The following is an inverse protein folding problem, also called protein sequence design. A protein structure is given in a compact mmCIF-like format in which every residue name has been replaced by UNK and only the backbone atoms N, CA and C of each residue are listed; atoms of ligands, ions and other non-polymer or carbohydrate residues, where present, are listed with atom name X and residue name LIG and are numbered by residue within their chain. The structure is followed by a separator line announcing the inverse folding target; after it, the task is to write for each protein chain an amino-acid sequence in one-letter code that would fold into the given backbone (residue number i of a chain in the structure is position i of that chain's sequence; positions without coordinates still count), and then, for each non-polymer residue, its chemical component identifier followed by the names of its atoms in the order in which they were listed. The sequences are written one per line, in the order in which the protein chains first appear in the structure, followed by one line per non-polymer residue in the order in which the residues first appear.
data_IF_931109323947
#
_entry.id   IF_931109323947
#
_cell.length_a   1.000
_cell.length_b   1.000
_cell.length_c   1.000
_cell.angle_alpha   90.00
_cell.angle_beta   90.00
_cell.angle_gamma   90.00
#
_symmetry.space_group_name_H-M   'P 1'
#
loop_
_entity.id
_entity.type
_entity.pdbx_description
1 polymer ?
#
# COMPACT_ATOMS: atom_id res chain seq x y z
N UNK A 1 -11.11 -31.73 17.30
CA UNK A 1 -11.63 -30.57 17.16
C UNK A 1 -10.26 -29.64 16.89
N UNK A 2 -10.37 -29.26 16.06
CA UNK A 2 -9.39 -27.88 15.58
C UNK A 2 -9.74 -26.73 16.93
N UNK A 3 -8.08 -26.12 17.41
CA UNK A 3 -8.31 -25.34 18.67
C UNK A 3 -8.04 -24.12 17.64
N UNK A 4 -8.14 -22.70 18.60
CA UNK A 4 -7.39 -21.14 18.19
C UNK A 4 -6.59 -21.99 17.53
N UNK A 5 -5.70 -22.86 18.29
CA UNK A 5 -4.01 -22.24 18.27
C UNK A 5 -3.57 -23.65 16.70
N UNK A 6 -4.45 -24.25 16.51
CA UNK A 6 -4.12 -24.87 15.30
C UNK A 6 -4.64 -23.74 14.14
N UNK A 7 -5.11 -22.76 14.10
CA UNK A 7 -6.15 -21.69 13.24
C UNK A 7 -4.49 -20.48 13.04
N UNK A 8 -3.47 -20.66 13.97
CA UNK A 8 -2.50 -19.63 13.62
C UNK A 8 -1.59 -19.87 12.56
N UNK A 9 -1.13 -21.62 12.67
CA UNK A 9 -0.65 -21.55 11.18
C UNK A 9 -0.81 -21.68 10.13
N UNK A 10 -2.28 -21.21 9.71
CA UNK A 10 -3.09 -20.70 8.78
C UNK A 10 -3.49 -19.56 8.21
N UNK A 11 -2.68 -18.42 9.36
CA UNK A 11 -2.61 -16.83 9.03
C UNK A 11 -1.36 -16.48 8.85
N UNK A 12 -1.63 -16.07 7.49
CA UNK A 12 -0.52 -15.14 6.72
C UNK A 12 -0.12 -14.13 7.80
N UNK A 13 1.33 -13.84 7.94
CA UNK A 13 1.56 -12.35 8.88
C UNK A 13 3.24 -12.22 8.27
N UNK A 14 3.24 -11.15 7.90
CA UNK A 14 4.47 -11.28 7.31
C UNK A 14 5.49 -9.63 8.80
N UNK A 15 6.23 -9.93 9.01
CA UNK A 15 6.82 -8.96 10.00
C UNK A 15 7.47 -7.89 9.31
N UNK A 16 7.05 -6.96 9.53
CA UNK A 16 7.93 -5.58 9.59
C UNK A 16 9.03 -5.29 10.31
N UNK A 17 10.12 -5.30 9.63
CA UNK A 17 11.58 -5.33 10.42
C UNK A 17 11.85 -4.17 11.08
N UNK A 18 11.90 -3.70 12.02
CA UNK A 18 12.51 -2.70 12.74
C UNK A 18 13.13 -1.64 11.84
N UNK A 19 13.06 -0.30 11.65
CA UNK A 19 13.57 0.65 11.40
C UNK A 19 13.12 0.88 9.79
N UNK A 20 12.43 -0.11 9.22
CA UNK A 20 11.99 -0.13 7.84
C UNK A 20 10.82 1.05 7.56
N UNK A 21 10.23 1.70 6.93
CA UNK A 21 8.92 2.57 6.93
C UNK A 21 8.03 1.93 5.96
N UNK A 22 8.34 0.30 5.68
CA UNK A 22 7.69 -0.57 4.29
C UNK A 22 6.25 -0.72 5.31
N UNK A 23 4.95 -0.16 6.27
CA UNK A 23 4.27 -0.47 6.46
C UNK A 23 3.22 -0.50 5.64
N UNK A 24 3.46 0.14 4.08
CA UNK A 24 1.83 0.11 3.30
C UNK A 24 2.05 -1.27 2.99
N UNK A 25 3.31 -2.07 2.91
CA UNK A 25 3.28 -3.30 2.31
C UNK A 25 2.85 -4.24 2.85
N UNK A 26 3.24 -4.13 4.14
CA UNK A 26 3.01 -5.53 5.27
C UNK A 26 1.25 -5.27 6.14
N UNK A 27 0.90 -3.96 5.63
CA UNK A 27 -0.40 -3.40 5.64
C UNK A 27 -1.11 -4.53 5.03
N UNK A 28 -1.23 -3.80 3.47
CA UNK A 28 -1.57 -4.87 2.23
C UNK A 28 -1.54 -6.02 2.06
N UNK A 29 -0.20 -6.97 2.56
CA UNK A 29 0.26 -8.05 2.04
C UNK A 29 -0.66 -8.98 3.73
N UNK A 30 -0.84 -8.18 4.49
CA UNK A 30 -1.58 -9.11 5.94
C UNK A 30 -3.29 -8.76 5.48
N UNK A 31 -3.37 -7.77 5.14
CA UNK A 31 -5.31 -7.59 4.88
C UNK A 31 -5.34 -8.61 3.91
N UNK A 32 -4.55 -9.15 2.37
CA UNK A 32 -4.57 -9.91 1.84
C UNK A 32 -4.40 -11.72 1.70
N UNK A 33 -3.78 -11.47 2.69
CA UNK A 33 -3.29 -12.73 3.61
C UNK A 33 -2.47 -13.96 2.59
N UNK A 34 -1.54 -13.05 2.00
CA UNK A 34 -0.52 -13.42 0.85
C UNK A 34 0.47 -12.26 0.68
N UNK A 35 1.46 -12.45 0.08
CA UNK A 35 2.55 -11.76 -0.16
C UNK A 35 2.31 -11.16 -1.72
N UNK A 36 1.64 -10.01 -1.62
CA UNK A 36 0.93 -9.97 -2.99
C UNK A 36 1.58 -8.45 -3.47
N UNK A 37 2.48 -7.66 -2.35
CA UNK A 37 3.05 -6.57 -3.05
C UNK A 37 4.23 -6.52 -2.49
N UNK A 38 5.36 -5.89 -3.01
CA UNK A 38 6.58 -5.26 -2.40
C UNK A 38 6.63 -4.38 -2.44
N UNK A 39 7.97 -3.47 -2.16
CA UNK A 39 8.14 -1.84 -2.09
C UNK A 39 8.71 -1.41 -3.65
N UNK A 40 8.99 -2.09 -4.75
CA UNK A 40 8.78 -1.80 -6.14
C UNK A 40 7.55 -1.77 -6.31
N UNK A 41 6.73 -2.61 -6.97
CA UNK A 41 5.27 -2.70 -6.86
C UNK A 41 4.36 -1.55 -6.76
N UNK A 42 4.48 -1.46 -5.34
CA UNK A 42 3.97 -0.19 -4.73
C UNK A 42 4.39 1.23 -5.13
N UNK A 43 5.77 1.18 -5.60
CA UNK A 43 6.48 2.51 -5.77
C UNK A 43 6.34 2.81 -7.43
N UNK A 44 6.18 2.00 -8.10
CA UNK A 44 5.16 1.68 -9.45
C UNK A 44 4.01 2.56 -9.68
N UNK A 45 3.31 1.69 -8.43
CA UNK A 45 1.62 2.18 -8.27
C UNK A 45 2.07 3.81 -7.43
N UNK A 46 3.11 4.12 -7.27
CA UNK A 46 2.76 5.63 -6.63
C UNK A 46 3.31 6.49 -7.89
N UNK A 47 4.54 6.12 -8.98
CA UNK A 47 4.56 6.44 -9.94
C UNK A 47 3.69 6.64 -11.03
N UNK A 48 3.01 5.47 -11.36
CA UNK A 48 1.28 6.25 -11.91
C UNK A 48 0.28 7.10 -11.36
N UNK A 49 0.34 7.01 -10.22
CA UNK A 49 -0.68 7.69 -9.69
C UNK A 49 0.05 9.50 -9.59
N UNK A 50 1.43 9.60 -9.75
CA UNK A 50 1.72 11.29 -10.09
C UNK A 50 1.69 11.61 -11.26
N UNK A 51 2.17 10.62 -12.23
CA UNK A 51 1.49 10.80 -13.44
C UNK A 51 0.56 10.99 -14.02
N UNK A 52 -0.65 10.19 -13.55
CA UNK A 52 -1.93 10.88 -13.54
C UNK A 52 -2.43 12.25 -12.94
N UNK A 53 -1.65 12.18 -11.50
CA UNK A 53 -2.18 14.03 -11.18
C UNK A 53 -1.29 15.40 -11.77
N UNK A 54 -0.15 14.93 -12.11
CA UNK A 54 0.16 15.55 -13.17
C UNK A 54 -0.37 15.94 -14.83
N UNK A 55 -0.74 14.81 -15.20
CA UNK A 55 -1.57 15.21 -16.23
C UNK A 55 -3.69 15.66 -15.93
N UNK A 56 -3.62 15.62 -15.10
CA UNK A 56 -4.91 16.27 -14.10
C UNK A 56 -4.65 17.91 -14.06
N UNK A 57 -3.17 18.43 -13.91
CA UNK A 57 -3.09 19.82 -13.64
C UNK A 57 -2.43 20.51 -14.21
N UNK A 58 -2.30 20.02 -15.84
CA UNK A 58 -2.21 21.00 -16.86
C UNK A 58 -1.02 21.62 -16.60
N UNK A 59 -0.12 21.05 -15.45
CA UNK A 59 1.17 22.20 -15.66
C UNK A 59 2.22 21.96 -16.25
N UNK A 60 2.83 22.11 -17.17
CA UNK A 60 3.99 22.71 -17.89
C UNK A 60 5.12 22.15 -17.56
N UNK A 61 4.99 22.02 -16.03
CA UNK A 61 6.25 21.42 -15.42
C UNK A 61 5.36 20.05 -14.03
N UNK A 62 6.26 19.02 -14.99
CA UNK A 62 6.14 17.52 -14.09
C UNK A 62 7.11 17.99 -12.80
N UNK A 63 6.23 17.93 -11.50
CA UNK A 63 6.86 17.51 -9.91
C UNK A 63 7.84 16.62 -10.23
N UNK A 64 8.72 17.55 -9.63
CA UNK A 64 10.53 16.60 -9.72
C UNK A 64 10.42 16.01 -8.63
N UNK A 65 9.64 15.60 -7.95
CA UNK A 65 9.58 14.75 -6.41
C UNK A 65 8.00 14.22 -6.26
N UNK A 66 7.78 12.98 -6.23
CA UNK A 66 6.47 11.85 -5.71
C UNK A 66 5.85 12.72 -4.78
N UNK A 67 5.08 12.94 -4.96
CA UNK A 67 3.96 12.98 -3.26
C UNK A 67 3.34 11.93 -2.73
N UNK A 68 3.53 10.88 -3.94
CA UNK A 68 2.91 9.32 -3.09
C UNK A 68 4.07 8.49 -2.69
N UNK A 69 4.91 8.63 -2.66
CA UNK A 69 6.48 7.97 -2.19
C UNK A 69 7.56 8.93 -1.93
N UNK A 70 7.77 8.28 -1.04
CA UNK A 70 9.80 8.67 -0.13
C UNK A 70 10.69 7.80 -0.50
N UNK A 71 11.92 8.41 -0.51
CA UNK A 71 13.07 7.27 -0.41
C UNK A 71 12.91 6.38 0.60
N UNK A 72 12.48 6.66 2.06
CA UNK A 72 12.86 6.01 3.14
C UNK A 72 11.67 4.67 3.36
N UNK A 73 10.63 4.49 1.88
CA UNK A 73 9.76 3.82 2.26
C UNK A 73 8.08 4.03 2.49
N UNK A 74 7.89 5.02 2.86
CA UNK A 74 6.38 6.06 3.23
C UNK A 74 5.86 5.81 1.67
N UNK A 75 4.56 5.48 2.03
CA UNK A 75 3.74 5.61 0.64
C UNK A 75 2.27 6.41 0.97
N UNK A 76 1.51 7.14 0.06
CA UNK A 76 0.44 7.68 0.73
C UNK A 76 -0.71 6.66 0.77
N UNK A 77 -1.63 6.87 1.30
CA UNK A 77 -3.05 6.27 1.46
C UNK A 77 -3.67 6.15 -0.21
N UNK A 78 -3.25 6.63 -1.10
CA UNK A 78 -3.50 6.80 -2.71
C UNK A 78 -2.84 5.40 -3.17
N UNK A 79 -2.13 5.43 -2.74
CA UNK A 79 -0.96 4.46 -3.25
C UNK A 79 -1.91 2.67 -3.03
N UNK A 80 -2.29 2.97 -1.21
CA UNK A 80 -2.63 1.67 -0.54
C UNK A 80 -4.13 1.37 -1.62
N UNK A 81 -4.86 2.31 -2.15
CA UNK A 81 -6.53 2.29 -2.03
C UNK A 81 -6.30 2.15 -3.84
N UNK A 82 -5.38 2.24 -4.89
CA UNK A 82 -4.99 1.71 -5.88
C UNK A 82 -4.51 0.67 -5.71
N UNK A 83 -3.77 -0.11 -5.11
CA UNK A 83 -3.56 -1.14 -4.83
C UNK A 83 -4.61 -2.04 -4.58
N UNK A 84 -5.41 -1.32 -3.84
CA UNK A 84 -6.70 -3.24 -3.12
C UNK A 84 -8.03 -2.59 -4.69
N UNK A 85 -7.50 -1.60 -5.29
CA UNK A 85 -8.76 -1.38 -6.83
C UNK A 85 -8.53 -2.59 -7.67
N UNK A 86 -6.94 -3.62 -7.62
CA UNK A 86 -7.00 -4.42 -8.56
C UNK A 86 -7.50 -6.14 -8.31
N UNK A 87 -8.08 -5.30 -6.53
CA UNK A 87 -8.73 -7.00 -6.21
C UNK A 87 -10.51 -6.82 -6.27
N UNK A 88 -10.26 -5.58 -6.75
CA UNK A 88 -12.12 -5.19 -6.89
C UNK A 88 -12.34 -4.34 -5.01
N UNK A 89 -11.73 -4.47 -4.00
CA UNK A 89 -11.82 -3.33 -2.71
C UNK A 89 -11.66 -2.12 -3.18
N UNK A 90 -12.24 -1.24 -1.67
CA UNK A 90 -12.21 0.04 -1.70
C UNK A 90 -11.77 0.34 0.09
N UNK A 91 -10.95 1.25 -0.08
CA UNK A 91 -11.20 2.40 1.45
C UNK A 91 -12.13 2.95 1.19
N UNK A 92 -13.24 2.46 2.99
CA UNK A 92 -13.61 3.54 3.41
C UNK A 92 -13.31 4.52 4.34
N UNK A 93 -13.35 6.10 4.59
CA UNK A 93 -13.28 6.27 6.11
C UNK A 93 -14.08 6.02 6.98
N UNK A 94 -13.43 5.57 7.85
CA UNK A 94 -14.45 5.96 9.30
C UNK A 94 -14.32 7.00 9.96
N UNK A 95 -15.14 8.10 10.14
CA UNK A 95 -15.34 8.85 11.44
C UNK A 95 -15.53 7.73 12.72
N UNK A 96 -14.36 8.05 14.17
CA UNK A 96 -14.97 8.10 15.05
C UNK A 96 -15.34 9.19 15.88
N UNK A 97 -16.47 9.25 16.34
CA UNK A 97 -17.34 10.65 17.28
C UNK A 97 -16.14 10.17 18.32
#
# INVERSE_FOLDING_TARGET
MATIRDLVASIYFEKQEPGTALCAQHALNSLLQAHYYSPAELADLARDLDQDENLALDDDAPAATSNNMDDSGFFSVQVMQRALQNFGLECAFIHLE
#
